data_IF_871877121312
#
_entry.id   IF_871877121312
#
_cell.length_a   1.000
_cell.length_b   1.000
_cell.length_c   1.000
_cell.angle_alpha   90.00
_cell.angle_beta   90.00
_cell.angle_gamma   90.00
#
_symmetry.space_group_name_H-M   'P 1'
#
loop_
_entity.id
_entity.type
_entity.pdbx_description
1 polymer ?
#
# COMPACT_ATOMS: atom_id res chain seq x y z
N UNK A 1 -38.83 -22.96 -38.08
CA UNK A 1 -37.45 -22.88 -36.66
C UNK A 1 -35.93 -22.23 -36.83
N UNK A 2 -36.09 -21.81 -37.77
CA UNK A 2 -34.81 -20.98 -38.28
C UNK A 2 -34.65 -19.74 -38.05
N UNK A 3 -35.57 -18.67 -38.00
CA UNK A 3 -35.73 -17.87 -37.37
C UNK A 3 -35.45 -16.86 -36.26
N UNK A 4 -35.97 -17.72 -35.36
CA UNK A 4 -35.41 -17.30 -33.71
C UNK A 4 -34.59 -17.78 -33.17
N UNK A 5 -33.05 -18.72 -33.65
CA UNK A 5 -32.03 -18.64 -32.91
C UNK A 5 -31.13 -17.40 -33.77
N UNK A 6 -31.52 -17.05 -35.16
CA UNK A 6 -30.68 -15.64 -35.46
C UNK A 6 -31.01 -14.22 -34.65
N UNK A 7 -32.25 -14.38 -33.90
CA UNK A 7 -32.21 -12.85 -32.90
C UNK A 7 -31.49 -13.01 -31.46
N UNK A 8 -31.12 -13.95 -31.01
CA UNK A 8 -30.49 -14.35 -30.00
C UNK A 8 -29.04 -13.95 -29.90
N UNK A 9 -28.44 -14.27 -31.49
CA UNK A 9 -26.74 -14.13 -31.69
C UNK A 9 -26.83 -12.61 -31.83
N UNK A 10 -27.52 -11.36 -32.11
CA UNK A 10 -26.97 -10.00 -32.21
C UNK A 10 -26.98 -9.53 -31.47
N UNK A 11 -27.98 -9.83 -30.02
CA UNK A 11 -27.93 -9.10 -28.91
C UNK A 11 -26.98 -9.39 -27.84
N UNK A 12 -25.99 -10.34 -28.15
CA UNK A 12 -24.78 -10.33 -27.47
C UNK A 12 -23.05 -9.27 -27.74
N UNK A 13 -23.55 -9.03 -28.79
CA UNK A 13 -21.99 -8.71 -29.81
C UNK A 13 -22.36 -7.28 -29.88
N UNK A 14 -23.63 -6.29 -29.10
CA UNK A 14 -23.35 -5.00 -28.66
C UNK A 14 -23.13 -4.66 -27.37
N UNK A 15 -22.71 -5.51 -26.95
CA UNK A 15 -22.10 -5.09 -25.48
C UNK A 15 -20.79 -5.06 -25.13
N UNK A 16 -19.77 -5.20 -25.96
CA UNK A 16 -18.49 -4.92 -25.85
C UNK A 16 -17.63 -3.95 -26.37
N UNK A 17 -18.46 -3.32 -27.19
CA UNK A 17 -18.30 -1.44 -27.53
C UNK A 17 -18.32 -0.22 -26.90
N UNK A 18 -18.50 -0.44 -25.47
CA UNK A 18 -18.37 0.58 -24.92
C UNK A 18 -16.75 0.63 -24.31
N UNK A 19 -15.79 0.53 -25.31
CA UNK A 19 -14.66 0.75 -24.45
C UNK A 19 -14.20 1.95 -23.97
N UNK A 20 -13.45 1.41 -22.84
CA UNK A 20 -12.78 2.35 -22.09
C UNK A 20 -11.66 3.41 -23.05
N UNK A 21 -11.93 4.86 -22.85
CA UNK A 21 -10.91 5.70 -24.13
C UNK A 21 -9.56 4.91 -23.46
N UNK A 22 -8.77 4.08 -24.15
CA UNK A 22 -7.34 4.40 -23.92
C UNK A 22 -6.43 6.12 -23.74
N UNK A 23 -6.83 6.65 -22.77
CA UNK A 23 -5.91 7.59 -22.41
C UNK A 23 -4.46 6.98 -20.67
N UNK A 24 -3.78 6.77 -21.81
CA UNK A 24 -2.40 6.09 -20.76
C UNK A 24 -1.60 7.61 -20.51
N UNK A 25 -2.26 7.74 -19.54
CA UNK A 25 -1.29 8.71 -18.62
C UNK A 25 -0.62 7.90 -17.44
N UNK A 26 0.55 8.07 -17.59
CA UNK A 26 1.98 8.01 -16.53
C UNK A 26 1.38 8.13 -15.24
N UNK A 27 1.49 6.60 -14.70
CA UNK A 27 1.74 6.66 -13.21
C UNK A 27 3.18 6.08 -12.82
N UNK A 28 4.15 6.74 -12.31
CA UNK A 28 5.39 6.47 -11.66
C UNK A 28 5.27 5.07 -11.22
N UNK A 29 5.60 4.24 -11.83
CA UNK A 29 6.11 2.74 -11.33
C UNK A 29 7.08 3.32 -10.19
N UNK A 30 7.51 2.99 -8.74
CA UNK A 30 8.24 3.01 -7.39
C UNK A 30 9.26 1.39 -8.42
N UNK A 31 9.94 1.85 -9.02
CA UNK A 31 11.84 1.42 -9.16
C UNK A 31 12.36 1.01 -7.95
N UNK A 32 12.54 -0.36 -7.57
CA UNK A 32 13.25 -1.21 -6.29
C UNK A 32 12.33 -1.97 -5.28
N UNK A 33 11.76 -2.59 -5.92
CA UNK A 33 11.89 -4.21 -5.62
C UNK A 33 12.97 -4.67 -5.41
N UNK A 34 13.97 -4.18 -4.39
CA UNK A 34 15.19 -4.99 -4.38
C UNK A 34 15.03 -6.65 -4.36
N UNK A 35 14.68 -7.44 -5.59
CA UNK A 35 15.17 -9.40 -5.32
C UNK A 35 16.39 -9.41 -4.55
N UNK A 36 16.57 -9.96 -3.14
CA UNK A 36 17.25 -10.86 -2.82
C UNK A 36 17.03 -12.15 -2.79
N UNK A 37 18.13 -12.43 -4.10
CA UNK A 37 18.88 -13.50 -4.91
C UNK A 37 19.55 -14.49 -3.92
N UNK A 38 18.70 -15.38 -2.69
CA UNK A 38 19.72 -16.03 -1.99
C UNK A 38 20.60 -16.42 -3.57
N UNK A 39 22.09 -16.89 -3.74
CA UNK A 39 22.41 -17.54 -4.09
C UNK A 39 22.80 -19.04 -3.35
N UNK A 40 22.53 -19.67 -4.17
CA UNK A 40 23.06 -21.40 -3.44
C UNK A 40 24.15 -21.74 -3.97
N UNK A 41 25.15 -21.72 -3.00
CA UNK A 41 26.64 -21.85 -3.15
C UNK A 41 26.80 -23.78 -3.63
N UNK A 42 26.86 -23.52 -4.79
CA UNK A 42 27.40 -25.14 -5.54
C UNK A 42 28.97 -25.36 -5.50
N UNK A 43 29.16 -26.22 -4.40
CA UNK A 43 30.37 -26.52 -4.05
C UNK A 43 31.49 -26.97 -5.39
N UNK A 44 32.42 -26.34 -5.88
CA UNK A 44 33.37 -26.51 -6.71
C UNK A 44 34.27 -27.11 -5.92
N UNK A 45 34.70 -28.57 -6.42
CA UNK A 45 35.54 -29.39 -6.21
C UNK A 45 36.83 -29.18 -7.27
N UNK A 46 38.16 -28.56 -7.14
CA UNK A 46 38.74 -29.01 -7.76
C UNK A 46 39.82 -30.09 -7.73
N UNK A 47 39.98 -30.87 -8.73
CA UNK A 47 40.23 -32.45 -9.09
C UNK A 47 41.62 -31.79 -9.87
N UNK A 48 43.19 -31.46 -9.37
CA UNK A 48 44.18 -31.23 -10.50
C UNK A 48 45.57 -31.22 -9.12
N UNK A 49 46.27 -33.02 -9.97
CA UNK A 49 47.48 -33.51 -9.39
C UNK A 49 48.52 -32.03 -9.79
N UNK A 50 49.40 -31.43 -9.06
CA UNK A 50 50.38 -30.64 -9.23
C UNK A 50 51.65 -31.23 -8.53
N UNK A 51 52.71 -32.25 -8.42
CA UNK A 51 53.49 -32.49 -7.62
C UNK A 51 54.28 -31.30 -7.17
N UNK A 52 54.88 -31.14 -5.51
CA UNK A 52 55.33 -30.19 -5.14
C UNK A 52 56.25 -31.04 -3.80
N UNK A 53 57.60 -30.89 -4.23
CA UNK A 53 58.71 -31.11 -2.50
C UNK A 53 58.33 -31.88 -1.77
N UNK A 54 58.59 -32.62 -1.04
CA UNK A 54 59.14 -32.97 0.12
C UNK A 54 60.31 -31.76 0.47
N UNK A 55 60.32 -31.20 1.30
CA UNK A 55 61.18 -30.13 2.06
C UNK A 55 61.04 -30.25 3.59
N UNK A 56 61.88 -31.44 4.27
CA UNK A 56 61.82 -31.08 5.75
C UNK A 56 62.49 -29.98 6.14
N UNK A 57 62.09 -29.25 7.23
CA UNK A 57 62.31 -27.92 8.09
C UNK A 57 62.32 -28.91 9.37
N UNK A 58 63.35 -29.20 10.31
CA UNK A 58 64.04 -29.44 11.23
C UNK A 58 63.37 -28.94 12.94
N UNK A 59 62.10 -28.88 12.90
CA UNK A 59 61.68 -28.40 14.00
C UNK A 59 62.60 -29.15 15.63
N UNK A 60 63.27 -28.68 15.38
CA UNK A 60 64.20 -29.08 16.92
C UNK A 60 63.87 -29.84 17.68
N UNK A 61 63.88 -31.08 18.23
CA UNK A 61 64.13 -32.07 19.58
C UNK A 61 64.64 -31.57 20.48
N UNK A 62 63.66 -30.89 21.32
CA UNK A 62 63.89 -30.40 22.87
C UNK A 62 62.56 -30.12 23.62
N UNK A 63 61.59 -30.49 23.27
CA UNK A 63 60.61 -31.09 24.32
C UNK A 63 60.13 -32.31 24.64
N UNK A 64 61.31 -33.17 23.62
CA UNK A 64 60.54 -34.54 24.26
C UNK A 64 61.04 -35.39 25.39
N UNK A 65 61.89 -34.14 26.31
CA UNK A 65 62.32 -34.17 27.63
C UNK A 65 61.97 -34.42 28.65
N UNK A 66 60.52 -33.80 29.01
CA UNK A 66 59.82 -34.29 29.81
C UNK A 66 58.41 -34.81 29.89
N UNK A 67 58.54 -36.43 29.10
CA UNK A 67 58.03 -37.56 29.20
C UNK A 67 58.90 -38.74 29.83
N UNK A 68 60.39 -38.26 30.32
CA UNK A 68 60.80 -39.65 30.99
C UNK A 68 61.04 -38.93 32.32
N UNK A 69 60.51 -38.78 33.11
CA UNK A 69 60.88 -38.84 35.07
C UNK A 69 61.14 -40.53 35.17
N UNK A 70 62.16 -41.05 35.39
CA UNK A 70 62.06 -42.36 35.88
C UNK A 70 61.64 -42.62 37.57
N UNK A 71 60.47 -42.50 37.53
CA UNK A 71 59.43 -42.34 38.56
C UNK A 71 59.03 -43.92 39.14
N UNK A 72 59.63 -45.21 38.38
CA UNK A 72 59.53 -46.77 38.19
C UNK A 72 60.81 -47.69 38.51
N UNK A 73 61.26 -47.51 39.71
CA UNK A 73 62.86 -48.30 39.94
C UNK A 73 62.03 -48.54 41.39
N UNK A 74 61.81 -49.13 42.28
CA UNK A 74 61.17 -49.84 43.73
C UNK A 74 59.85 -49.65 43.88
N UNK A 75 58.88 -50.37 43.60
CA UNK A 75 57.94 -51.01 44.02
C UNK A 75 57.67 -52.58 43.24
N UNK A 76 58.18 -53.56 43.23
CA UNK A 76 58.48 -54.59 43.73
C UNK A 76 57.77 -55.37 44.88
N UNK A 77 56.34 -54.43 45.19
CA UNK A 77 55.66 -55.69 46.74
C UNK A 77 54.56 -56.25 46.40
N UNK A 78 54.77 -57.33 45.80
CA UNK A 78 53.28 -58.59 46.55
C UNK A 78 51.59 -58.01 46.63
N UNK A 79 51.76 -58.80 44.92
CA UNK A 79 50.07 -59.17 44.44
C UNK A 79 49.49 -59.81 45.76
N UNK A 80 48.75 -59.80 46.85
CA UNK A 80 48.21 -59.76 47.38
C UNK A 80 46.83 -59.83 46.88
N UNK A 81 46.03 -61.29 46.53
CA UNK A 81 44.73 -61.34 45.92
C UNK A 81 43.55 -60.74 47.05
N UNK A 82 42.93 -59.44 47.12
CA UNK A 82 42.05 -58.98 48.26
C UNK A 82 41.55 -58.01 48.73
N UNK A 83 42.86 -57.01 48.55
CA UNK A 83 43.01 -55.53 49.29
C UNK A 83 42.22 -54.60 48.07
N UNK A 84 41.03 -54.78 47.60
CA UNK A 84 40.51 -53.92 46.27
C UNK A 84 40.06 -52.73 47.04
N UNK A 85 39.92 -52.78 48.82
CA UNK A 85 38.94 -51.67 49.28
C UNK A 85 40.32 -51.41 50.09
N UNK A 86 41.51 -51.02 49.39
CA UNK A 86 42.22 -49.54 49.90
C UNK A 86 41.76 -48.28 50.68
N UNK A 87 40.85 -48.47 51.39
CA UNK A 87 40.72 -46.81 52.23
C UNK A 87 42.33 -46.05 52.34
N UNK A 88 42.59 -45.65 51.50
CA UNK A 88 43.84 -45.15 51.87
C UNK A 88 44.09 -44.00 51.19
N UNK A 89 45.19 -43.50 51.15
CA UNK A 89 45.67 -41.96 50.95
C UNK A 89 44.79 -41.70 49.12
N UNK A 90 44.69 -42.79 48.45
CA UNK A 90 44.05 -42.85 47.09
C UNK A 90 43.12 -42.76 47.04
N UNK A 91 41.59 -42.81 48.00
CA UNK A 91 40.72 -41.97 48.30
C UNK A 91 40.12 -40.55 48.68
N UNK A 92 41.52 -40.25 49.31
CA UNK A 92 41.17 -38.63 49.33
C UNK A 92 42.13 -37.84 48.33
N UNK A 93 43.09 -38.58 47.66
CA UNK A 93 43.67 -38.10 46.50
C UNK A 93 42.66 -38.13 45.47
N UNK A 94 42.05 -39.03 44.76
CA UNK A 94 41.13 -39.08 43.93
C UNK A 94 39.64 -38.44 44.17
N UNK A 95 39.33 -37.65 45.65
CA UNK A 95 38.55 -37.20 45.99
C UNK A 95 39.22 -35.22 46.14
N UNK A 96 40.09 -35.24 45.96
CA UNK A 96 40.82 -34.10 45.42
C UNK A 96 41.18 -33.62 44.39
N UNK A 97 41.24 -34.67 44.00
CA UNK A 97 41.70 -34.52 42.35
C UNK A 97 40.61 -34.09 41.30
N UNK A 98 39.23 -34.81 41.70
CA UNK A 98 37.81 -34.95 41.84
C UNK A 98 37.23 -33.41 41.43
N UNK A 99 37.55 -32.82 43.32
CA UNK A 99 36.96 -31.26 43.65
C UNK A 99 37.89 -30.21 42.53
N UNK A 100 39.16 -30.75 42.86
CA UNK A 100 40.45 -29.67 41.15
C UNK A 100 39.27 -29.93 40.19
N UNK A 101 39.18 -30.92 39.61
CA UNK A 101 38.29 -31.03 38.38
C UNK A 101 36.62 -30.12 38.07
N UNK A 102 36.05 -30.39 39.28
CA UNK A 102 35.04 -29.69 39.58
C UNK A 102 35.29 -28.40 39.29
N UNK A 103 35.95 -27.44 40.25
CA UNK A 103 35.77 -25.82 40.00
C UNK A 103 36.94 -25.22 39.26
N UNK A 104 37.63 -26.33 37.94
CA UNK A 104 38.14 -25.54 37.14
C UNK A 104 36.92 -26.19 35.65
N UNK A 105 36.01 -27.22 35.78
CA UNK A 105 34.65 -27.07 34.96
C UNK A 105 33.72 -25.77 34.99
N UNK A 106 33.58 -25.72 36.17
CA UNK A 106 32.88 -24.40 36.57
C UNK A 106 32.84 -23.26 36.07
N UNK A 107 34.33 -22.93 36.23
CA UNK A 107 34.91 -21.88 35.14
C UNK A 107 34.91 -22.29 33.96
N UNK A 108 35.89 -22.74 33.23
CA UNK A 108 35.68 -23.21 32.11
C UNK A 108 35.00 -23.38 31.02
N UNK A 109 33.73 -24.23 31.62
CA UNK A 109 32.48 -24.62 30.99
C UNK A 109 31.15 -24.49 31.12
N UNK A 110 31.11 -24.18 32.69
CA UNK A 110 29.64 -23.82 33.31
C UNK A 110 29.06 -22.64 33.08
N UNK A 111 30.32 -21.70 33.06
CA UNK A 111 29.87 -20.15 33.56
C UNK A 111 29.96 -19.92 31.74
N UNK A 112 30.51 -19.92 30.52
CA UNK A 112 30.32 -19.94 28.99
C UNK A 112 29.15 -20.21 29.01
N UNK A 113 28.37 -21.33 29.21
CA UNK A 113 27.28 -22.21 28.99
C UNK A 113 26.09 -21.27 29.58
N UNK A 114 26.16 -21.16 31.03
CA UNK A 114 25.14 -20.27 31.72
C UNK A 114 25.31 -19.10 30.89
N UNK A 115 26.21 -18.00 30.45
CA UNK A 115 26.18 -17.29 29.55
C UNK A 115 25.24 -17.08 28.47
N UNK A 116 25.35 -18.30 27.41
CA UNK A 116 24.92 -17.91 26.48
C UNK A 116 23.01 -18.58 26.81
N UNK A 117 22.67 -19.08 27.59
CA UNK A 117 21.39 -19.51 27.87
C UNK A 117 20.79 -18.17 28.58
N UNK A 118 21.15 -17.72 29.59
CA UNK A 118 20.82 -16.31 29.77
C UNK A 118 20.54 -15.15 28.32
N UNK A 119 21.78 -15.38 27.75
CA UNK A 119 21.53 -14.09 26.49
C UNK A 119 20.58 -14.84 25.68
N UNK A 120 20.35 -16.01 25.70
CA UNK A 120 19.24 -16.90 24.85
C UNK A 120 17.61 -15.96 25.11
N UNK A 121 17.80 -16.75 26.57
CA UNK A 121 16.28 -16.50 27.74
C UNK A 121 16.29 -14.92 27.47
N UNK A 122 17.23 -13.77 27.23
CA UNK A 122 17.27 -12.51 27.40
C UNK A 122 16.53 -12.09 26.11
N UNK A 123 16.95 -12.96 24.84
CA UNK A 123 16.84 -12.14 23.80
C UNK A 123 14.97 -12.87 23.09
N UNK A 124 15.35 -14.02 23.88
CA UNK A 124 13.37 -14.65 24.00
C UNK A 124 12.31 -13.56 24.05
N UNK A 125 12.81 -13.13 25.71
CA UNK A 125 12.02 -12.28 26.29
C UNK A 125 12.04 -10.91 25.52
N UNK A 126 13.13 -10.27 25.55
CA UNK A 126 13.09 -8.87 24.09
C UNK A 126 12.50 -9.31 22.98
N UNK A 127 12.49 -10.33 22.20
CA UNK A 127 11.42 -10.42 20.99
C UNK A 127 10.18 -10.51 21.47
N UNK A 128 9.81 -11.48 22.50
CA UNK A 128 8.40 -11.37 22.83
C UNK A 128 7.86 -9.62 22.96
N UNK A 129 8.47 -9.11 24.28
CA UNK A 129 8.26 -8.20 24.43
C UNK A 129 8.05 -6.86 23.29
N UNK A 130 9.22 -6.61 22.40
CA UNK A 130 9.14 -6.19 20.80
C UNK A 130 7.91 -6.86 20.23
N UNK A 131 7.49 -7.89 19.89
CA UNK A 131 6.50 -8.44 19.13
C UNK A 131 4.98 -7.89 19.65
N UNK A 132 5.19 -8.10 21.21
CA UNK A 132 3.49 -7.12 21.79
C UNK A 132 3.31 -5.43 21.45
N UNK A 133 4.64 -4.91 21.74
CA UNK A 133 4.64 -3.08 21.40
C UNK A 133 4.49 -3.24 20.10
N UNK A 134 5.29 -3.49 19.10
CA UNK A 134 4.88 -3.32 17.61
C UNK A 134 3.36 -3.77 17.39
N UNK A 135 2.67 -5.26 18.04
CA UNK A 135 1.57 -4.76 17.72
C UNK A 135 0.63 -4.00 18.03
N UNK A 136 0.68 -3.45 19.33
CA UNK A 136 0.20 -2.22 19.71
C UNK A 136 0.24 -0.93 18.90
N UNK A 137 1.42 -1.00 18.56
CA UNK A 137 2.14 0.38 17.76
C UNK A 137 1.35 -0.11 16.03
N UNK A 138 1.19 -1.11 16.00
CA UNK A 138 0.64 -1.20 14.25
C UNK A 138 -0.66 -0.66 14.28
N UNK A 139 -1.35 -1.60 15.48
CA UNK A 139 -2.95 -0.65 15.68
C UNK A 139 -3.21 0.20 15.96
N UNK A 140 -2.21 0.81 16.65
CA UNK A 140 -2.37 2.59 16.86
C UNK A 140 -2.24 3.14 15.27
N UNK A 141 -1.18 2.62 14.47
CA UNK A 141 -0.99 3.57 13.43
C UNK A 141 -2.22 2.85 12.32
N UNK A 142 -2.79 2.20 12.29
CA UNK A 142 -4.20 1.43 11.96
C UNK A 142 -5.75 2.54 12.20
N UNK A 143 -5.47 3.22 13.32
CA UNK A 143 -6.71 3.33 13.53
C UNK A 143 -6.26 5.11 13.37
N UNK A 144 -4.89 6.07 13.77
CA UNK A 144 -4.47 7.15 12.60
C UNK A 144 -5.21 6.85 11.42
N UNK A 145 -4.46 5.42 10.69
CA UNK A 145 -4.94 5.64 9.15
C UNK A 145 -6.18 5.73 8.81
N UNK A 146 -7.44 5.21 9.53
CA UNK A 146 -8.81 4.98 9.73
C UNK A 146 -9.03 6.16 9.52
N UNK A 147 -8.95 7.07 11.17
CA UNK A 147 -8.71 8.66 11.41
C UNK A 147 -8.98 9.61 9.73
N UNK A 148 -7.83 9.44 9.24
CA UNK A 148 -7.13 10.38 7.97
C UNK A 148 -8.02 10.30 7.38
N UNK A 149 -8.20 8.50 6.81
CA UNK A 149 -9.07 8.60 5.46
C UNK A 149 -10.56 8.51 5.88
N UNK A 150 -11.06 8.95 7.23
CA UNK A 150 -12.70 9.55 7.39
C UNK A 150 -12.68 10.73 7.77
N UNK A 151 -11.93 11.34 8.00
CA UNK A 151 -11.46 12.95 7.42
C UNK A 151 -11.63 13.21 6.05
N UNK A 152 -10.78 12.46 5.42
CA UNK A 152 -10.90 12.85 4.08
C UNK A 152 -11.75 12.81 3.26
N UNK A 153 -12.73 11.52 3.86
CA UNK A 153 -14.13 11.15 2.94
C UNK A 153 -14.83 12.28 3.28
N UNK A 154 -14.85 12.36 4.62
CA UNK A 154 -16.30 13.64 4.85
C UNK A 154 -16.20 15.31 4.32
N UNK A 155 -14.49 15.87 4.16
CA UNK A 155 -14.15 16.75 3.36
C UNK A 155 -14.39 16.79 1.93
N UNK A 156 -13.86 15.49 1.08
CA UNK A 156 -14.82 15.20 -0.11
C UNK A 156 -15.93 15.32 -0.21
N UNK A 157 -17.21 14.61 0.53
CA UNK A 157 -18.07 14.83 0.86
C UNK A 157 -18.71 16.09 0.85
N UNK A 158 -18.06 17.00 1.67
CA UNK A 158 -18.48 18.31 2.08
C UNK A 158 -18.54 18.95 0.70
N UNK A 159 -17.25 19.36 0.22
CA UNK A 159 -16.77 19.74 -0.99
C UNK A 159 -17.79 19.09 -2.10
N UNK A 160 -18.09 18.05 -2.45
CA UNK A 160 -19.51 17.61 -3.41
C UNK A 160 -20.63 18.30 -2.97
N UNK A 161 -21.11 18.50 -1.90
CA UNK A 161 -22.37 18.96 -1.58
C UNK A 161 -22.03 20.02 -1.89
N UNK A 162 -21.37 20.91 -1.38
CA UNK A 162 -20.95 22.61 -1.36
C UNK A 162 -20.72 23.42 -2.91
N UNK A 163 -20.37 22.35 -3.22
CA UNK A 163 -20.14 22.29 -5.23
C UNK A 163 -21.11 21.81 -5.55
N UNK A 164 -22.22 20.96 -5.36
CA UNK A 164 -23.35 20.67 -5.93
C UNK A 164 -24.75 21.15 -5.74
N UNK A 165 -24.67 22.33 -4.17
CA UNK A 165 -25.64 23.19 -3.90
C UNK A 165 -25.18 24.74 -4.46
N UNK A 166 -23.67 24.81 -4.82
CA UNK A 166 -23.52 26.21 -5.71
C UNK A 166 -23.84 25.85 -7.21
N UNK A 167 -23.46 24.91 -7.68
CA UNK A 167 -24.36 24.59 -9.05
C UNK A 167 -25.42 24.79 -9.10
N UNK A 168 -26.13 24.19 -8.10
CA UNK A 168 -27.63 24.21 -8.59
C UNK A 168 -28.28 25.54 -8.51
N UNK A 169 -27.43 26.49 -7.42
CA UNK A 169 -27.73 27.99 -7.28
C UNK A 169 -27.49 28.48 -8.70
N UNK A 170 -26.56 28.34 -8.94
CA UNK A 170 -26.20 29.21 -10.66
C UNK A 170 -27.05 28.94 -11.30
N UNK A 171 -27.29 27.31 -11.96
CA UNK A 171 -28.42 26.58 -12.47
C UNK A 171 -29.87 27.36 -12.78
N UNK A 172 -30.18 27.83 -11.30
CA UNK A 172 -31.70 28.05 -10.77
C UNK A 172 -31.72 29.63 -11.00
N UNK A 173 -30.64 30.47 -10.88
CA UNK A 173 -30.56 31.62 -11.11
C UNK A 173 -29.96 32.07 -12.52
N UNK A 174 -29.41 31.38 -13.41
CA UNK A 174 -29.36 31.51 -15.15
C UNK A 174 -30.92 31.16 -15.71
N UNK A 175 -31.72 30.33 -14.69
CA UNK A 175 -32.90 29.61 -15.43
C UNK A 175 -33.67 30.53 -15.53
N UNK A 176 -33.91 31.50 -13.97
CA UNK A 176 -34.53 32.38 -14.18
C UNK A 176 -33.84 33.63 -14.89
N UNK A 177 -33.06 33.85 -14.72
CA UNK A 177 -32.65 35.25 -15.85
C UNK A 177 -33.05 34.92 -17.33
N UNK A 178 -33.05 33.52 -17.75
CA UNK A 178 -33.02 33.28 -19.22
C UNK A 178 -35.27 32.77 -19.14
N UNK A 179 -35.68 32.56 -18.53
CA UNK A 179 -37.30 32.44 -17.87
C UNK A 179 -37.31 34.58 -17.94
N UNK A 180 -37.01 35.13 -17.49
CA UNK A 180 -37.17 36.51 -17.46
C UNK A 180 -36.88 37.19 -19.09
N UNK A 181 -35.81 37.02 -19.37
CA UNK A 181 -35.86 37.15 -21.21
C UNK A 181 -36.67 36.80 -21.99
N UNK A 182 -36.70 35.69 -21.94
CA UNK A 182 -38.05 35.13 -22.82
C UNK A 182 -39.35 35.95 -22.60
N UNK A 183 -39.66 35.98 -20.99
CA UNK A 183 -40.82 36.50 -20.64
C UNK A 183 -40.78 38.41 -21.25
N UNK A 184 -39.76 39.20 -20.68
CA UNK A 184 -39.66 40.37 -21.84
C UNK A 184 -40.11 40.03 -22.96
N UNK A 185 -39.49 38.72 -23.89
CA UNK A 185 -39.35 39.03 -24.87
C UNK A 185 -40.63 38.69 -25.86
N UNK A 186 -41.44 37.82 -25.09
CA UNK A 186 -42.72 38.15 -25.46
C UNK A 186 -43.67 38.88 -25.10
N UNK A 187 -43.69 39.87 -24.38
CA UNK A 187 -44.73 41.12 -23.74
C UNK A 187 -44.37 42.11 -24.85
N UNK A 188 -42.74 42.22 -25.31
CA UNK A 188 -42.38 43.36 -26.07
C UNK A 188 -42.99 42.66 -27.61
N UNK A 189 -43.06 41.74 -27.68
CA UNK A 189 -43.75 41.27 -29.28
C UNK A 189 -45.37 40.93 -28.94
N UNK A 190 -46.18 40.56 -27.97
CA UNK A 190 -47.29 41.58 -27.84
C UNK A 190 -47.54 42.91 -28.29
N UNK A 191 -46.87 43.54 -27.08
CA UNK A 191 -46.46 44.77 -27.52
C UNK A 191 -46.65 45.60 -28.94
N UNK A 192 -45.91 45.23 -29.55
CA UNK A 192 -45.47 45.29 -31.10
C UNK A 192 -47.04 45.03 -31.81
N UNK A 193 -47.02 43.57 -31.12
CA UNK A 193 -48.35 43.26 -32.61
C UNK A 193 -49.83 44.03 -32.62
N UNK A 194 -49.94 44.71 -31.04
CA UNK A 194 -50.86 45.56 -30.93
C UNK A 194 -50.84 46.94 -31.41
N UNK A 195 -49.39 47.56 -31.62
CA UNK A 195 -49.18 48.59 -32.03
C UNK A 195 -50.00 48.47 -33.37
N UNK A 196 -48.84 47.59 -34.11
CA UNK A 196 -49.05 47.05 -35.21
C UNK A 196 -50.63 46.82 -35.78
N UNK A 197 -51.31 46.33 -35.04
CA UNK A 197 -52.67 46.48 -35.12
C UNK A 197 -53.69 47.51 -34.95
N UNK A 198 -53.46 48.85 -34.06
CA UNK A 198 -53.73 49.92 -33.99
C UNK A 198 -53.42 50.60 -35.31
N UNK A 199 -52.38 51.12 -35.52
CA UNK A 199 -51.81 51.91 -36.71
C UNK A 199 -52.31 50.97 -38.13
N UNK A 200 -52.66 49.25 -38.25
CA UNK A 200 -53.86 49.28 -39.38
C UNK A 200 -55.16 49.69 -39.14
N UNK A 201 -55.54 50.17 -37.75
CA UNK A 201 -56.92 50.13 -37.55
C UNK A 201 -57.24 51.69 -38.24
N UNK A 202 -56.48 52.37 -37.66
CA UNK A 202 -56.07 53.99 -38.04
C UNK A 202 -55.55 54.45 -39.62
N UNK A 203 -55.29 53.42 -39.78
CA UNK A 203 -55.10 53.64 -41.74
C UNK A 203 -56.53 53.04 -42.54
N UNK A 204 -56.82 52.21 -42.06
CA UNK A 204 -58.63 51.49 -42.28
C UNK A 204 -59.36 52.67 -42.35
N UNK A 205 -59.41 53.03 -41.00
CA UNK A 205 -60.32 54.32 -40.75
C UNK A 205 -59.86 55.76 -41.45
N UNK A 206 -58.44 55.97 -41.74
CA UNK A 206 -58.36 57.27 -42.81
C UNK A 206 -58.83 56.67 -44.27
N UNK A 207 -58.84 55.38 -44.45
CA UNK A 207 -59.55 55.49 -46.14
C UNK A 207 -60.79 55.33 -46.27
N UNK A 208 -61.56 54.87 -44.85
CA UNK A 208 -63.08 54.92 -44.78
C UNK A 208 -63.20 56.49 -44.80
N UNK A 209 -62.74 57.24 -43.47
CA UNK A 209 -63.09 58.85 -43.71
C UNK A 209 -62.77 59.28 -45.01
N UNK A 210 -61.49 58.71 -45.65
CA UNK A 210 -61.44 59.47 -46.95
C UNK A 210 -62.73 59.23 -48.16
N UNK A 211 -62.96 58.33 -48.14
CA UNK A 211 -64.27 57.77 -49.15
C UNK A 211 -65.14 58.09 -48.83
N UNK A 212 -65.54 58.47 -47.51
CA UNK A 212 -66.98 58.76 -46.92
C UNK A 212 -66.64 60.57 -47.10
N UNK A 213 -65.58 61.48 -47.15
CA UNK A 213 -65.76 63.03 -47.46
C UNK A 213 -65.67 62.94 -48.65
N UNK A 214 -65.21 62.16 -49.65
CA UNK A 214 -65.16 62.23 -50.97
C UNK A 214 -67.33 62.40 -51.70
N UNK A 215 -67.41 60.98 -50.99
CA UNK A 215 -68.78 60.97 -51.07
C UNK A 215 -69.46 61.88 -50.77
N UNK A 216 -69.33 62.88 -49.57
CA UNK A 216 -69.71 63.71 -49.07
C UNK A 216 -70.23 64.99 -49.79
N UNK A 217 -68.81 65.11 -50.58
CA UNK A 217 -68.14 66.27 -51.52
C UNK A 217 -68.96 66.01 -52.29
N UNK A 218 -69.53 64.85 -52.87
CA UNK A 218 -70.19 64.55 -54.19
C UNK A 218 -71.67 64.79 -54.14
N UNK A 219 -72.55 64.01 -52.96
CA UNK A 219 -73.66 64.36 -52.56
C UNK A 219 -74.25 65.94 -52.49
N UNK A 220 -73.32 66.82 -51.59
CA UNK A 220 -73.43 68.57 -51.63
C UNK A 220 -73.06 68.87 -53.00
N UNK A 221 -71.88 68.64 -53.52
CA UNK A 221 -72.16 69.25 -55.21
C UNK A 221 -73.60 68.91 -56.09
N UNK A 222 -73.89 67.57 -55.38
CA UNK A 222 -75.37 67.05 -56.33
C UNK A 222 -76.17 68.11 -56.08
N UNK A 223 -76.92 68.32 -54.49
CA UNK A 223 -77.80 69.00 -53.93
C UNK A 223 -77.65 70.94 -54.01
N UNK A 224 -76.74 71.23 -54.24
CA UNK A 224 -75.76 72.57 -55.19
C UNK A 224 -76.41 73.09 -56.62
N UNK A 225 -76.89 71.72 -57.19
CA UNK A 225 -77.10 72.32 -58.50
C UNK A 225 -78.89 71.90 -58.83
#
# INVERSE_FOLDING_TARGET
MQALCRFQQTGIASRQQLQRPAALAALPRPAALRAVTVRAQKQEQPAALERAELALMPVSLAVADLLMHPAMALAEEESQPGRLFDFNLTLPAMMAQFLLLMVMLDKLWFTPVGRVLDERDALIRSKLAGVKGDSTDVDAYAIEAQEILKNARMEVTKMIQTQKSNKQNELDAQYNEAKAKITREVEASIAAVEKESQAMLAKLDAQVGGKLMVFAMLTNILSNI
#
